data_IF_930967708827
#
_entry.id   IF_930967708827
#
_cell.length_a   1.000
_cell.length_b   1.000
_cell.length_c   1.000
_cell.angle_alpha   90.00
_cell.angle_beta   90.00
_cell.angle_gamma   90.00
#
_symmetry.space_group_name_H-M   'P 1'
#
loop_
_entity.id
_entity.type
_entity.pdbx_description
1 polymer ?
#
# COMPACT_ATOMS: atom_id res chain seq x y z
N UNK A 1 27.59 -21.66 18.76
CA UNK A 1 26.70 -20.77 19.10
C UNK A 1 25.53 -20.94 18.80
N UNK A 2 24.61 -20.72 19.71
CA UNK A 2 23.10 -20.84 19.66
C UNK A 2 22.36 -19.45 19.24
N UNK A 3 22.50 -19.19 17.89
CA UNK A 3 21.92 -18.15 17.54
C UNK A 3 20.04 -18.16 17.78
N UNK A 4 19.62 -17.35 18.34
CA UNK A 4 18.29 -17.04 18.88
C UNK A 4 17.67 -16.54 17.66
N UNK A 5 16.03 -17.11 17.18
CA UNK A 5 15.35 -16.82 16.56
C UNK A 5 15.17 -15.68 16.24
N UNK A 6 15.24 -14.65 16.97
CA UNK A 6 15.11 -13.29 16.89
C UNK A 6 16.44 -12.65 15.82
N UNK A 7 17.62 -13.26 16.19
CA UNK A 7 18.51 -12.76 15.24
C UNK A 7 18.52 -13.20 13.69
N UNK A 8 18.09 -14.02 13.94
CA UNK A 8 17.90 -15.07 12.47
C UNK A 8 17.01 -14.12 11.83
N UNK A 9 15.72 -13.57 11.97
CA UNK A 9 14.59 -12.89 11.58
C UNK A 9 14.98 -11.45 11.61
N UNK A 10 16.02 -10.79 12.03
CA UNK A 10 16.47 -9.54 11.98
C UNK A 10 17.50 -9.48 11.16
N UNK A 11 18.50 -10.22 10.77
CA UNK A 11 19.67 -10.91 9.37
C UNK A 11 18.89 -11.46 8.17
N UNK A 12 17.77 -11.65 7.92
CA UNK A 12 16.60 -12.20 7.37
C UNK A 12 16.07 -10.83 6.57
N UNK A 13 15.40 -9.95 7.68
CA UNK A 13 14.82 -8.31 7.57
C UNK A 13 16.01 -7.75 6.95
N UNK A 14 17.24 -7.54 7.40
CA UNK A 14 18.32 -6.81 6.75
C UNK A 14 18.65 -7.42 5.48
N UNK A 15 18.37 -7.93 4.81
CA UNK A 15 18.59 -9.27 3.76
C UNK A 15 17.79 -8.22 3.21
N UNK A 16 16.82 -9.07 3.38
CA UNK A 16 15.48 -8.63 2.49
C UNK A 16 14.90 -6.86 2.34
N UNK A 17 15.45 -6.25 3.11
CA UNK A 17 15.30 -4.84 2.81
C UNK A 17 16.54 -4.31 2.02
N UNK A 18 17.78 -5.05 2.14
CA UNK A 18 19.12 -4.29 1.25
C UNK A 18 18.10 -4.73 -0.01
N UNK A 19 18.13 -6.01 -0.71
CA UNK A 19 17.94 -6.41 -1.70
C UNK A 19 16.81 -6.01 -2.86
N UNK A 20 15.65 -5.85 -1.60
CA UNK A 20 14.22 -5.82 -2.73
C UNK A 20 14.06 -3.74 -2.30
N UNK A 21 14.66 -3.58 -1.82
CA UNK A 21 14.19 -1.98 -1.23
C UNK A 21 15.43 -1.11 -1.65
N UNK A 22 16.39 -1.37 -1.00
CA UNK A 22 17.59 0.08 -0.88
C UNK A 22 18.14 -0.57 -2.20
N UNK A 23 18.56 -1.40 -2.85
CA UNK A 23 19.46 -1.72 -3.85
C UNK A 23 18.49 -2.09 -5.26
N UNK A 24 17.30 -1.81 -4.98
CA UNK A 24 16.41 -1.96 -6.12
C UNK A 24 15.92 -0.69 -6.17
N UNK A 25 16.29 -0.55 -7.61
CA UNK A 25 15.88 0.77 -8.53
C UNK A 25 14.48 1.26 -8.47
N UNK A 26 13.94 0.24 -8.60
CA UNK A 26 12.19 0.31 -8.40
C UNK A 26 11.26 -1.23 -7.92
N UNK A 27 11.18 -1.00 -6.56
CA UNK A 27 10.65 -1.63 -5.77
C UNK A 27 9.07 -1.80 -5.70
N UNK A 28 8.58 -0.41 -6.75
CA UNK A 28 6.75 -0.33 -6.99
C UNK A 28 6.45 0.23 -6.09
N UNK A 29 5.64 -0.42 -5.34
CA UNK A 29 4.33 0.54 -4.40
C UNK A 29 4.62 -0.80 -3.65
N UNK A 30 4.48 0.19 -2.23
CA UNK A 30 5.05 -0.53 -1.03
C UNK A 30 4.52 -0.59 -0.04
N UNK A 31 4.36 -1.29 0.84
CA UNK A 31 3.86 -0.70 2.61
C UNK A 31 4.40 -1.76 3.59
N UNK A 32 4.49 -0.87 4.57
CA UNK A 32 4.78 -1.56 5.44
C UNK A 32 3.99 -1.19 6.48
N UNK A 33 3.92 -2.26 7.35
CA UNK A 33 3.17 -2.17 8.83
C UNK A 33 3.65 -2.91 9.78
N UNK A 34 4.06 -1.99 11.24
CA UNK A 34 4.24 -2.90 12.20
C UNK A 34 3.85 -2.02 13.90
N UNK A 35 5.22 -2.00 14.58
CA UNK A 35 5.16 -1.56 15.60
C UNK A 35 6.61 -1.22 15.93
N UNK A 36 6.86 0.40 16.30
CA UNK A 36 8.13 0.40 16.90
C UNK A 36 8.37 -0.16 17.91
N UNK A 37 10.07 0.21 18.86
CA UNK A 37 10.18 0.05 20.04
C UNK A 37 9.47 0.53 21.33
N UNK A 38 8.32 1.54 21.08
CA UNK A 38 7.73 2.20 22.22
C UNK A 38 6.58 1.68 21.95
N UNK A 39 6.11 0.25 21.10
CA UNK A 39 5.06 -0.39 21.07
C UNK A 39 3.83 0.56 20.24
N UNK A 40 4.04 1.42 19.31
CA UNK A 40 3.11 2.30 18.66
C UNK A 40 3.09 1.97 17.46
N UNK A 41 1.98 1.78 16.65
CA UNK A 41 1.56 1.59 15.26
C UNK A 41 2.35 2.24 14.19
N UNK A 42 3.12 1.75 13.36
CA UNK A 42 4.03 2.47 12.05
C UNK A 42 3.29 1.84 11.22
N UNK A 43 2.59 2.95 9.91
CA UNK A 43 2.30 2.63 8.51
C UNK A 43 3.17 3.69 8.14
N UNK A 44 3.72 2.63 7.03
CA UNK A 44 4.31 3.70 5.45
C UNK A 44 4.22 2.97 4.23
N UNK A 45 3.79 3.84 3.69
CA UNK A 45 2.88 3.91 2.15
C UNK A 45 3.98 4.60 0.92
N UNK A 46 4.72 3.82 0.13
CA UNK A 46 5.20 4.30 -0.73
C UNK A 46 4.54 4.13 -2.29
N UNK A 47 4.68 5.25 -3.36
CA UNK A 47 4.42 4.86 -4.96
C UNK A 47 5.09 5.46 -5.49
N UNK A 48 5.46 4.18 -7.10
CA UNK A 48 6.65 4.49 -8.30
C UNK A 48 5.66 4.43 -9.19
N UNK A 49 6.52 5.05 -10.33
CA UNK A 49 5.79 4.99 -11.72
C UNK A 49 7.04 4.48 -12.59
N UNK A 50 6.20 3.20 -13.58
CA UNK A 50 7.18 2.79 -14.60
C UNK A 50 6.95 3.85 -15.84
N UNK A 51 5.05 3.99 -16.54
CA UNK A 51 5.05 4.86 -17.33
C UNK A 51 4.96 6.65 -17.16
N UNK A 52 4.65 7.14 -17.58
CA UNK A 52 4.48 8.70 -18.25
C UNK A 52 3.36 9.02 -16.72
N UNK A 53 2.19 7.86 -17.48
CA UNK A 53 0.93 8.31 -16.82
C UNK A 53 0.98 8.03 -15.05
N UNK A 54 1.72 6.87 -15.07
CA UNK A 54 1.84 6.62 -13.51
C UNK A 54 2.78 6.79 -12.50
N UNK A 55 3.86 7.61 -13.23
CA UNK A 55 4.32 8.95 -12.54
C UNK A 55 3.91 9.96 -12.15
N UNK A 56 3.01 10.66 -12.76
CA UNK A 56 2.04 11.87 -13.13
C UNK A 56 1.07 11.82 -11.78
N UNK A 57 1.64 11.20 -10.66
CA UNK A 57 1.06 11.32 -9.28
C UNK A 57 1.80 12.03 -7.91
N UNK A 58 0.79 12.99 -7.62
CA UNK A 58 1.23 13.53 -5.68
C UNK A 58 0.10 12.73 -4.94
N UNK A 59 0.45 13.03 -3.80
CA UNK A 59 -0.06 12.34 -2.63
C UNK A 59 -0.83 13.99 -1.80
N UNK A 60 -1.93 13.79 -1.81
CA UNK A 60 -3.05 14.70 -0.96
C UNK A 60 -3.45 13.81 -0.24
N UNK A 61 -4.25 14.69 0.89
CA UNK A 61 -4.66 14.13 2.52
C UNK A 61 -5.10 15.58 3.20
N UNK A 62 -6.86 14.85 2.88
CA UNK A 62 -7.77 15.76 3.78
C UNK A 62 -8.39 14.68 4.36
N UNK A 63 -8.95 15.38 5.72
CA UNK A 63 -9.69 14.88 6.77
C UNK A 63 -9.49 12.82 6.86
N UNK A 64 -8.32 12.46 6.68
CA UNK A 64 -7.90 11.25 7.87
C UNK A 64 -7.91 10.35 6.35
N UNK A 65 -7.53 10.64 4.91
CA UNK A 65 -7.49 9.97 3.48
C UNK A 65 -6.71 10.81 2.91
N UNK A 66 -5.66 9.41 3.08
CA UNK A 66 -4.82 9.99 1.87
C UNK A 66 -4.70 9.34 0.69
N UNK A 67 -4.89 10.59 -0.68
CA UNK A 67 -5.55 10.23 -2.01
C UNK A 67 -4.34 10.48 -3.22
N UNK A 68 -4.42 9.72 -3.98
CA UNK A 68 -3.18 9.70 -5.12
C UNK A 68 -4.36 10.66 -6.34
N UNK A 69 -3.52 11.73 -6.69
CA UNK A 69 -4.04 12.88 -7.62
C UNK A 69 -2.75 12.86 -8.49
N UNK A 70 -3.52 13.58 -9.70
CA UNK A 70 -2.58 13.31 -10.97
C UNK A 70 -1.78 14.61 -11.12
N UNK A 71 -0.74 14.60 -10.84
CA UNK A 71 -0.04 16.10 -10.70
C UNK A 71 -0.13 17.13 -11.67
N UNK A 72 0.24 16.93 -12.68
CA UNK A 72 -1.09 17.43 -14.18
C UNK A 72 -1.81 16.54 -14.81
N UNK A 73 -3.31 17.25 -14.84
CA UNK A 73 -4.54 16.68 -15.36
C UNK A 73 -4.41 16.35 -17.07
N UNK A 74 -3.97 17.55 -17.47
CA UNK A 74 -3.66 17.20 -18.95
C UNK A 74 -3.04 16.11 -19.85
N UNK A 75 -2.04 15.92 -19.01
CA UNK A 75 -1.35 14.03 -19.83
C UNK A 75 -1.85 13.16 -18.81
N UNK A 76 -2.98 12.98 -18.17
CA UNK A 76 -3.70 11.89 -17.72
C UNK A 76 -4.24 10.89 -18.95
N UNK A 77 -4.09 10.01 -19.00
CA UNK A 77 -4.34 8.98 -20.27
C UNK A 77 -5.53 8.02 -19.60
N UNK A 78 -5.52 6.59 -18.82
CA UNK A 78 -6.48 6.48 -18.09
C UNK A 78 -6.05 6.66 -16.38
N UNK A 79 -7.25 6.87 -15.88
CA UNK A 79 -6.78 7.36 -14.40
C UNK A 79 -7.32 6.37 -13.58
N UNK A 80 -8.04 5.28 -13.63
CA UNK A 80 -8.25 4.15 -12.93
C UNK A 80 -7.21 3.69 -12.07
N UNK A 81 -6.02 3.66 -12.99
CA UNK A 81 -4.83 2.88 -12.08
C UNK A 81 -3.55 3.59 -10.85
N UNK A 82 -4.33 4.93 -11.09
CA UNK A 82 -3.19 6.38 -11.11
C UNK A 82 -4.01 7.27 -9.86
N UNK A 83 -5.49 7.30 -9.66
CA UNK A 83 -6.14 8.07 -8.35
C UNK A 83 -7.18 7.28 -8.19
N UNK A 84 -6.64 7.11 -6.81
CA UNK A 84 -7.20 6.14 -5.67
C UNK A 84 -7.10 6.68 -4.62
N UNK A 85 -7.77 6.62 -3.32
CA UNK A 85 -7.49 6.53 -1.81
C UNK A 85 -6.90 5.60 -1.78
N UNK A 86 -4.78 6.45 -1.20
CA UNK A 86 -4.31 5.33 -0.93
C UNK A 86 -4.02 4.95 0.59
N UNK A 87 -4.66 5.93 1.83
CA UNK A 87 -4.65 5.35 3.14
C UNK A 87 -6.33 6.35 3.46
N UNK A 88 -7.25 5.25 4.19
CA UNK A 88 -8.21 5.92 4.69
C UNK A 88 -8.41 5.81 6.43
N UNK A 89 -8.41 6.28 7.25
CA UNK A 89 -9.13 6.54 8.76
C UNK A 89 -10.54 6.57 9.21
N UNK A 90 -11.16 5.41 9.61
CA UNK A 90 -12.28 5.21 9.80
C UNK A 90 -12.86 5.18 11.18
N UNK A 91 -11.58 6.28 12.00
CA UNK A 91 -11.93 6.36 13.67
C UNK A 91 -11.38 5.31 14.38
N UNK A 92 -11.96 3.66 14.16
CA UNK A 92 -11.39 2.36 14.32
C UNK A 92 -10.30 1.81 14.06
N UNK A 93 -10.05 2.13 12.63
CA UNK A 93 -9.01 1.52 11.88
C UNK A 93 -8.53 2.66 10.75
N UNK A 94 -7.18 2.30 10.58
CA UNK A 94 -6.73 2.86 9.01
C UNK A 94 -6.01 1.62 8.25
N UNK A 95 -6.89 1.71 7.31
CA UNK A 95 -6.48 0.94 5.84
C UNK A 95 -5.93 1.54 4.56
N UNK A 96 -5.02 1.00 4.38
CA UNK A 96 -4.06 1.05 2.96
C UNK A 96 -4.17 0.21 2.30
N UNK A 97 -4.18 0.52 0.78
CA UNK A 97 -3.63 -0.16 -0.49
C UNK A 97 -3.43 0.58 -1.24
N UNK A 98 -2.66 -0.30 -2.53
CA UNK A 98 -1.97 0.34 -3.58
C UNK A 98 -3.48 0.69 -4.78
N UNK A 99 -4.53 0.88 -4.39
CA UNK A 99 -5.27 1.08 -5.46
C UNK A 99 -6.51 1.24 -4.82
N UNK A 100 -7.66 1.33 -6.16
CA UNK A 100 -9.37 1.39 -5.50
C UNK A 100 -9.76 0.76 -4.55
N UNK A 101 -9.14 -0.24 -4.28
CA UNK A 101 -9.74 -1.67 -3.47
C UNK A 101 -9.45 -1.18 -1.84
N UNK A 102 -8.65 0.28 -1.43
CA UNK A 102 -8.67 0.94 -0.86
C UNK A 102 -10.35 1.34 0.31
N UNK A 103 -10.90 1.78 -1.02
CA UNK A 103 -12.53 1.97 -0.72
C UNK A 103 -13.54 0.48 -0.62
N UNK A 104 -12.80 -0.56 -1.52
CA UNK A 104 -13.62 -1.98 -1.81
C UNK A 104 -13.81 -2.27 -0.14
N UNK A 105 -12.54 -2.27 0.91
CA UNK A 105 -12.46 -2.74 2.04
C UNK A 105 -12.98 -1.91 3.19
N UNK A 106 -12.91 -0.37 2.94
CA UNK A 106 -13.77 0.17 3.90
C UNK A 106 -15.15 0.50 3.75
N UNK A 107 -16.21 0.17 2.28
CA UNK A 107 -17.35 -0.39 2.36
C UNK A 107 -17.49 -1.72 3.11
N UNK A 108 -16.63 -3.09 2.79
CA UNK A 108 -16.63 -4.16 3.40
C UNK A 108 -16.69 -4.05 5.27
N UNK A 109 -15.95 -3.60 5.71
CA UNK A 109 -15.95 -3.01 6.94
C UNK A 109 -17.02 -2.07 7.32
N UNK A 110 -18.01 -1.30 6.66
CA UNK A 110 -18.70 -0.28 7.09
C UNK A 110 -20.01 -1.61 7.15
N UNK A 111 -20.09 -2.64 6.42
CA UNK A 111 -21.00 -3.24 6.05
C UNK A 111 -20.69 -4.82 7.04
N UNK A 112 -19.51 -4.51 8.26
CA UNK A 112 -19.84 -5.80 9.11
C UNK A 112 -19.32 -6.90 8.24
N UNK A 113 -18.30 -6.61 7.04
CA UNK A 113 -17.26 -7.75 6.52
C UNK A 113 -15.90 -8.15 7.17
N UNK A 114 -15.15 -8.90 7.51
CA UNK A 114 -13.92 -8.62 7.15
C UNK A 114 -13.21 -8.62 6.35
N UNK A 115 -11.72 -8.25 6.50
CA UNK A 115 -10.94 -7.26 5.44
C UNK A 115 -10.64 -8.33 4.24
N UNK A 116 -10.95 -9.83 5.32
CA UNK A 116 -10.13 -11.27 3.71
C UNK A 116 -11.12 -10.72 2.69
N UNK A 117 -12.50 -10.91 3.34
CA UNK A 117 -13.96 -11.16 2.84
C UNK A 117 -14.00 -10.60 1.96
N UNK A 118 -13.98 -9.06 2.22
CA UNK A 118 -13.77 -8.01 1.35
C UNK A 118 -13.13 -8.02 0.40
N UNK A 119 -11.83 -8.51 0.03
CA UNK A 119 -10.94 -8.80 -1.09
C UNK A 119 -11.26 -9.70 -1.85
N UNK A 120 -12.26 -11.09 -1.23
CA UNK A 120 -12.54 -11.88 -2.16
C UNK A 120 -12.31 -11.96 -3.38
N UNK A 121 -13.00 -11.06 -4.01
CA UNK A 121 -13.56 -10.98 -5.66
C UNK A 121 -12.23 -9.36 -5.93
N UNK A 122 -11.54 -8.72 -5.58
CA UNK A 122 -10.06 -8.23 -6.05
C UNK A 122 -9.62 -9.49 -6.66
N UNK A 123 -9.14 -8.74 -8.10
CA UNK A 123 -7.64 -9.24 -8.61
C UNK A 123 -6.69 -8.45 -8.79
N UNK A 124 -5.48 -9.31 -9.21
CA UNK A 124 -4.48 -8.58 -9.69
C UNK A 124 -4.92 -6.76 -11.00
N UNK A 125 -4.36 -5.93 -10.83
CA UNK A 125 -4.23 -4.73 -11.93
C UNK A 125 -4.52 -5.55 -13.43
N UNK A 126 -5.39 -4.88 -14.21
CA UNK A 126 -5.36 -5.31 -15.61
C UNK A 126 -4.56 -4.46 -16.15
N UNK A 127 -3.46 -4.45 -15.72
CA UNK A 127 -2.12 -3.74 -16.64
C UNK A 127 -1.64 -4.43 -17.48
N UNK A 128 -1.79 -5.57 -18.61
CA UNK A 128 -1.39 -6.28 -19.24
C UNK A 128 0.19 -5.49 -20.08
N UNK A 129 0.99 -6.41 -20.38
CA UNK A 129 1.63 -7.81 -19.56
C UNK A 129 1.98 -7.97 -18.21
N UNK A 130 1.98 -6.40 -16.76
CA UNK A 130 2.23 -6.76 -15.68
C UNK A 130 1.28 -7.25 -14.84
N UNK A 131 0.10 -7.60 -14.96
CA UNK A 131 -0.34 -7.94 -14.24
C UNK A 131 -0.30 -7.71 -12.60
N UNK A 132 -0.41 -6.36 -11.99
CA UNK A 132 0.44 -5.53 -11.08
C UNK A 132 -0.30 -5.98 -9.88
N UNK A 133 0.35 -6.83 -8.60
CA UNK A 133 -0.54 -7.19 -7.62
C UNK A 133 -1.32 -6.25 -6.72
N UNK A 134 -2.50 -6.90 -5.94
CA UNK A 134 -3.11 -5.41 -5.22
C UNK A 134 -2.77 -6.11 -4.01
N UNK A 135 -1.84 -5.35 -3.17
CA UNK A 135 -1.65 -5.18 -1.88
C UNK A 135 -2.14 -4.45 -0.88
N UNK A 136 -2.59 -4.55 0.37
CA UNK A 136 -3.29 -4.06 0.63
C UNK A 136 -2.81 -4.55 2.71
N UNK A 137 -3.16 -3.27 3.44
CA UNK A 137 -3.31 -3.61 4.77
C UNK A 137 -3.98 -2.73 5.56
N UNK A 138 -4.04 -3.66 7.07
CA UNK A 138 -5.19 -2.77 7.85
C UNK A 138 -4.22 -2.73 9.45
N UNK A 139 -4.73 -1.43 10.32
CA UNK A 139 -4.33 -1.41 11.36
C UNK A 139 -5.81 -0.87 12.10
N UNK A 140 -6.20 -1.93 13.40
CA UNK A 140 -6.96 -1.60 14.51
C UNK A 140 -6.04 -0.65 15.17
N UNK A 141 -7.35 0.16 15.85
CA UNK A 141 -7.23 1.23 16.71
C UNK A 141 -7.55 1.32 17.84
#
# INVERSE_FOLDING_TARGET
MSFTNIELIKELAARNFSGHISQNVYPGRGIVLGRNHENSWILVYWIMGRSSNSRNRIFTHEKGTLRTEAADLSIVEDPSLIIYNAMRDLGNCVVVSNGKHTDTICKGIERGKSFYTSLQNEKHEPDDPNYTPRISGIIWC
#
